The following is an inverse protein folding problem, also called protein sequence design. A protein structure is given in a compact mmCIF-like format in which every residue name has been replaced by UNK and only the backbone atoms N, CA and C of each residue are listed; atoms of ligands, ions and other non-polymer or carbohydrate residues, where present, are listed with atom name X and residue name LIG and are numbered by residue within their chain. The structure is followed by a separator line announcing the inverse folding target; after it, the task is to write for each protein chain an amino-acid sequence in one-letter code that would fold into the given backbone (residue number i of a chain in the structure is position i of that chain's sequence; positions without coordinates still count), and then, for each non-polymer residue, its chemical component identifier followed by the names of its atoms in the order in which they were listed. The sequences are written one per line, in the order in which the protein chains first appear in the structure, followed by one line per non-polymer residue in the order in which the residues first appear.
data_IF_995579801463
#
_entry.id   IF_995579801463
#
_cell.length_a   1.000
_cell.length_b   1.000
_cell.length_c   1.000
_cell.angle_alpha   90.00
_cell.angle_beta   90.00
_cell.angle_gamma   90.00
#
_symmetry.space_group_name_H-M   'P 1'
#
loop_
_entity.id
_entity.type
_entity.pdbx_description
1 polymer ?
#
# COMPACT_ATOMS: atom_id res chain seq x y z
N UNK A 1 13.39 -13.39 38.77
CA UNK A 1 13.09 -14.37 38.09
C UNK A 1 11.72 -15.12 38.33
N UNK A 2 10.82 -13.93 37.97
CA UNK A 2 9.22 -14.93 37.85
C UNK A 2 8.42 -15.34 36.75
N UNK A 3 8.27 -16.11 36.65
CA UNK A 3 7.78 -16.81 35.10
C UNK A 3 6.25 -16.86 35.73
N UNK A 4 5.29 -15.47 35.43
CA UNK A 4 3.98 -15.80 34.97
C UNK A 4 3.45 -16.68 34.41
N UNK A 5 3.17 -17.80 34.35
CA UNK A 5 2.25 -18.95 33.51
C UNK A 5 1.05 -18.46 33.81
N UNK A 6 0.57 -17.33 33.38
CA UNK A 6 -1.02 -17.22 33.20
C UNK A 6 -1.21 -17.69 31.86
N UNK A 7 -2.25 -18.90 31.76
CA UNK A 7 -2.33 -19.39 30.14
C UNK A 7 -2.85 -18.54 29.28
N UNK A 8 -2.36 -17.94 28.28
CA UNK A 8 -2.94 -16.81 27.45
C UNK A 8 -4.96 -16.97 26.87
N UNK A 9 -4.91 -18.42 26.93
CA UNK A 9 -6.35 -19.11 26.66
C UNK A 9 -7.60 -18.39 27.39
N UNK A 10 -7.19 -17.57 28.92
CA UNK A 10 -7.89 -17.03 29.89
C UNK A 10 -8.09 -15.68 29.90
N UNK A 11 -6.98 -14.91 29.22
CA UNK A 11 -6.82 -13.59 28.68
C UNK A 11 -7.00 -13.05 27.22
N UNK A 12 -6.73 -13.89 26.24
CA UNK A 12 -7.31 -13.73 24.79
C UNK A 12 -7.97 -14.73 24.42
N UNK A 13 -9.50 -14.37 24.01
CA UNK A 13 -10.23 -14.80 23.30
C UNK A 13 -10.17 -15.07 21.60
N UNK A 14 -9.93 -16.08 20.67
CA UNK A 14 -9.32 -16.05 19.34
C UNK A 14 -11.11 -16.20 18.76
N UNK A 15 -11.22 -16.22 17.55
CA UNK A 15 -12.57 -17.09 17.11
C UNK A 15 -12.63 -16.87 16.10
N UNK A 16 -12.69 -17.71 14.98
CA UNK A 16 -12.64 -17.44 13.59
C UNK A 16 -14.14 -16.69 12.83
N UNK A 17 -13.53 -16.00 11.88
CA UNK A 17 -15.08 -15.41 11.14
C UNK A 17 -15.50 -16.11 10.03
N UNK A 18 -16.78 -16.35 9.87
CA UNK A 18 -17.36 -17.39 9.00
C UNK A 18 -16.96 -17.43 7.67
N UNK A 19 -17.33 -18.17 6.56
CA UNK A 19 -17.10 -18.50 5.44
C UNK A 19 -17.35 -17.06 4.81
N UNK A 20 -16.23 -16.44 4.08
CA UNK A 20 -16.05 -15.30 3.32
C UNK A 20 -15.95 -15.49 1.97
N UNK A 21 -17.12 -14.21 1.18
CA UNK A 21 -16.46 -14.67 -0.37
C UNK A 21 -15.17 -14.44 -0.91
N UNK A 22 -14.96 -16.12 -1.76
CA UNK A 22 -13.74 -15.96 -2.36
C UNK A 22 -12.14 -15.69 -1.05
N UNK A 23 -12.68 -15.53 0.18
CA UNK A 23 -11.25 -15.86 0.87
C UNK A 23 -11.60 -16.77 2.28
N UNK A 24 -12.07 -18.10 1.54
CA UNK A 24 -12.10 -19.03 2.69
C UNK A 24 -11.04 -20.22 2.91
N UNK A 25 -9.27 -19.72 1.70
CA UNK A 25 -8.20 -20.44 2.24
C UNK A 25 -7.83 -19.53 3.73
N UNK A 26 -7.95 -18.30 3.74
CA UNK A 26 -7.39 -17.19 4.69
C UNK A 26 -8.40 -17.23 6.17
N UNK A 27 -7.79 -17.99 7.24
CA UNK A 27 -7.94 -17.92 8.28
C UNK A 27 -8.34 -16.34 9.00
N UNK A 28 -9.11 -15.28 8.52
CA UNK A 28 -9.48 -14.37 9.49
C UNK A 28 -10.48 -14.54 10.53
N UNK A 29 -10.37 -14.16 11.30
CA UNK A 29 -10.31 -14.43 12.56
C UNK A 29 -10.87 -12.80 13.65
N UNK A 30 -11.07 -12.88 14.54
CA UNK A 30 -11.23 -12.25 15.69
C UNK A 30 -10.55 -12.18 17.18
N UNK A 31 -10.16 -11.22 17.36
CA UNK A 31 -9.54 -11.32 18.84
C UNK A 31 -9.86 -10.33 19.97
N UNK A 32 -10.54 -10.61 20.91
CA UNK A 32 -10.38 -10.33 22.06
C UNK A 32 -9.68 -10.30 23.20
N UNK A 33 -8.73 -9.09 23.69
CA UNK A 33 -7.98 -8.76 24.32
C UNK A 33 -8.62 -8.42 25.69
N UNK A 34 -8.88 -9.29 26.55
CA UNK A 34 -8.91 -9.18 28.23
C UNK A 34 -7.86 -8.72 29.05
N UNK A 35 -8.24 -7.99 29.67
CA UNK A 35 -6.58 -7.11 30.10
C UNK A 35 -5.42 -7.68 30.16
N UNK A 36 -4.90 -7.79 28.83
CA UNK A 36 -3.42 -8.34 29.00
C UNK A 36 -2.84 -7.51 29.27
N UNK A 37 -1.46 -7.46 29.40
CA UNK A 37 -0.40 -6.91 29.98
C UNK A 37 1.11 -7.45 28.56
N UNK A 38 1.11 -6.35 28.34
CA UNK A 38 2.30 -6.76 27.41
C UNK A 38 3.14 -5.28 28.21
N UNK A 39 4.97 -6.24 27.80
CA UNK A 39 5.73 -5.49 28.57
C UNK A 39 6.00 -4.22 27.73
N UNK A 40 6.68 -3.16 27.75
CA UNK A 40 6.87 -1.36 27.42
C UNK A 40 7.45 -1.74 25.58
N UNK A 41 8.56 -2.59 26.22
CA UNK A 41 9.49 -2.77 24.86
C UNK A 41 9.42 -3.34 23.59
N UNK A 42 7.86 -4.10 23.90
CA UNK A 42 7.23 -4.64 22.53
C UNK A 42 6.41 -3.81 22.09
N UNK A 43 6.03 -2.15 22.19
CA UNK A 43 5.57 -1.09 21.61
C UNK A 43 6.43 -1.01 20.55
N UNK A 44 6.15 -0.84 18.80
CA UNK A 44 7.13 -0.75 18.13
C UNK A 44 7.19 1.06 18.49
N UNK A 45 8.77 1.46 18.90
CA UNK A 45 9.02 2.93 19.31
C UNK A 45 9.44 3.44 18.01
N UNK A 46 9.65 3.28 16.78
CA UNK A 46 10.29 3.71 15.99
C UNK A 46 9.97 5.15 15.56
N UNK A 47 8.36 5.12 15.68
CA UNK A 47 7.76 7.06 15.60
C UNK A 47 7.51 7.57 16.61
N UNK A 48 6.55 7.05 17.34
CA UNK A 48 6.51 7.36 18.49
C UNK A 48 6.91 6.34 19.72
N UNK A 49 7.60 7.01 20.52
CA UNK A 49 8.23 6.51 21.94
C UNK A 49 7.28 6.75 23.05
N UNK A 50 7.51 5.97 23.87
CA UNK A 50 6.55 6.71 25.44
C UNK A 50 7.95 6.30 26.51
N UNK A 51 7.93 7.49 27.01
CA UNK A 51 9.30 7.23 28.18
C UNK A 51 8.54 6.18 30.00
N UNK A 52 9.82 5.45 30.32
CA UNK A 52 9.11 4.95 31.37
C UNK A 52 7.98 6.32 32.74
N UNK A 53 7.97 7.46 32.50
CA UNK A 53 7.60 8.17 33.32
C UNK A 53 6.08 8.06 32.28
N UNK A 54 5.96 7.84 31.27
CA UNK A 54 4.59 7.86 30.81
C UNK A 54 4.31 9.09 29.53
N UNK A 55 5.20 9.44 29.39
CA UNK A 55 5.66 10.94 28.64
C UNK A 55 5.69 10.16 26.67
N UNK A 56 4.94 11.03 25.93
CA UNK A 56 4.80 10.29 24.62
C UNK A 56 6.34 11.62 24.14
N UNK A 57 7.23 11.17 23.02
CA UNK A 57 7.96 11.94 22.71
C UNK A 57 7.46 11.01 21.00
N UNK A 58 7.46 12.22 20.46
CA UNK A 58 7.61 11.89 19.30
C UNK A 58 9.02 12.28 18.18
N UNK A 59 9.17 11.03 17.79
CA UNK A 59 10.56 11.09 17.15
C UNK A 59 10.87 11.61 15.70
N UNK A 60 10.01 11.45 14.84
CA UNK A 60 9.91 11.73 13.80
C UNK A 60 8.18 12.66 13.27
N UNK A 61 8.60 13.85 12.52
CA UNK A 61 7.23 14.65 12.23
C UNK A 61 6.47 14.22 11.30
N UNK A 62 7.11 13.51 10.20
CA UNK A 62 6.54 12.89 9.06
C UNK A 62 5.52 11.80 9.29
N UNK A 63 4.40 12.25 9.20
CA UNK A 63 3.11 11.35 9.54
C UNK A 63 2.93 10.47 8.22
N UNK A 64 3.51 11.42 7.05
CA UNK A 64 2.55 10.73 5.74
C UNK A 64 3.47 9.36 5.48
N UNK A 65 4.37 9.26 6.42
CA UNK A 65 5.70 8.07 6.11
C UNK A 65 4.77 7.00 6.73
N UNK A 66 4.00 6.54 7.61
CA UNK A 66 3.28 5.83 7.68
C UNK A 66 2.31 5.13 7.33
N UNK A 67 1.64 5.90 5.76
CA UNK A 67 0.94 5.96 5.03
C UNK A 67 1.57 4.81 3.97
N UNK A 68 3.03 4.89 3.70
CA UNK A 68 3.90 4.13 2.54
C UNK A 68 3.63 2.61 2.37
N UNK A 69 3.06 1.96 3.75
CA UNK A 69 3.06 0.76 3.71
C UNK A 69 1.37 0.11 2.72
N UNK A 70 0.52 1.26 3.04
CA UNK A 70 -1.07 1.38 2.34
C UNK A 70 -0.76 1.59 0.71
N UNK A 71 0.38 2.31 0.78
CA UNK A 71 0.75 2.72 -1.11
C UNK A 71 1.04 1.30 -1.50
N UNK A 72 1.81 0.97 -0.77
CA UNK A 72 3.03 -0.62 -1.74
C UNK A 72 1.37 -1.86 -1.56
N UNK A 73 0.53 -1.82 -0.84
CA UNK A 73 -0.36 -2.46 -1.17
C UNK A 73 -1.50 -2.42 -1.98
N UNK A 74 -1.98 -1.20 -2.20
CA UNK A 74 -2.84 -0.76 -3.74
C UNK A 74 -1.98 -0.95 -5.08
N UNK A 75 -0.77 -1.07 -5.20
CA UNK A 75 -0.12 -1.07 -5.99
C UNK A 75 -0.46 -2.76 -6.67
N UNK A 76 -1.02 -3.45 -6.10
CA UNK A 76 -1.30 -4.45 -6.20
C UNK A 76 -2.71 -4.71 -7.28
N UNK A 77 -3.26 -4.16 -6.91
CA UNK A 77 -4.94 -4.02 -7.64
C UNK A 77 -4.67 -3.39 -8.65
N UNK A 78 -4.25 -2.47 -9.01
CA UNK A 78 -3.77 -1.82 -10.64
C UNK A 78 -3.11 -3.04 -11.75
N UNK A 79 -2.93 -4.44 -10.85
CA UNK A 79 -2.85 -5.64 -12.02
C UNK A 79 -3.95 -5.99 -12.62
N UNK A 80 -5.52 -6.04 -12.18
CA UNK A 80 -6.63 -6.14 -12.54
C UNK A 80 -6.61 -5.19 -13.50
N UNK A 81 -6.75 -3.95 -13.61
CA UNK A 81 -6.33 -3.09 -14.86
C UNK A 81 -5.76 -3.26 -16.03
N UNK A 82 -4.48 -3.92 -16.04
CA UNK A 82 -3.37 -4.81 -16.50
C UNK A 82 -4.14 -5.77 -17.71
N UNK A 83 -4.76 -6.88 -16.85
CA UNK A 83 -5.66 -7.66 -17.63
C UNK A 83 -6.91 -7.18 -18.13
N UNK A 84 -7.26 -6.34 -17.66
CA UNK A 84 -8.94 -6.21 -18.45
C UNK A 84 -8.39 -5.55 -19.40
N UNK A 85 -7.73 -4.61 -19.56
CA UNK A 85 -6.98 -3.69 -20.77
C UNK A 85 -6.12 -4.91 -21.99
N UNK A 86 -5.63 -6.08 -21.65
CA UNK A 86 -4.75 -6.87 -22.21
C UNK A 86 -5.96 -7.46 -22.88
N UNK A 87 -7.07 -8.34 -22.34
CA UNK A 87 -8.39 -8.90 -22.67
C UNK A 87 -9.39 -8.46 -23.36
N UNK A 88 -9.25 -6.48 -23.20
CA UNK A 88 -9.88 -5.82 -23.97
C UNK A 88 -9.11 -5.93 -26.05
N UNK A 89 -8.09 -5.93 -25.59
CA UNK A 89 -7.24 -5.79 -27.09
C UNK A 89 -7.02 -6.83 -27.92
N UNK A 90 -7.34 -8.36 -27.45
CA UNK A 90 -7.24 -9.07 -28.07
C UNK A 90 -8.41 -9.49 -28.23
N UNK A 91 -9.60 -9.43 -27.24
CA UNK A 91 -11.42 -9.82 -27.56
C UNK A 91 -11.61 -9.11 -28.81
N UNK A 92 -12.24 -9.76 -29.75
CA UNK A 92 -13.36 -9.68 -31.05
C UNK A 92 -14.29 -10.01 -30.45
N UNK A 93 -15.15 -8.58 -30.68
CA UNK A 93 -16.36 -8.67 -30.47
C UNK A 93 -17.34 -8.06 -31.43
N UNK A 94 -18.35 -9.14 -31.97
CA UNK A 94 -19.33 -8.16 -32.52
C UNK A 94 -18.96 -7.49 -34.33
N UNK A 95 -19.71 -7.89 -35.14
CA UNK A 95 -19.56 -7.42 -36.55
C UNK A 95 -20.21 -5.68 -36.83
N UNK A 96 -18.57 -5.12 -37.54
CA UNK A 96 -19.15 -3.88 -37.97
C UNK A 96 -20.14 -3.98 -39.07
N UNK A 97 -21.04 -3.00 -39.36
CA UNK A 97 -21.83 -2.93 -40.70
C UNK A 97 -21.33 -3.53 -41.97
N UNK A 98 -19.77 -3.38 -41.96
CA UNK A 98 -19.28 -4.04 -42.99
C UNK A 98 -18.61 -5.70 -42.84
N UNK A 99 -19.46 -5.89 -41.97
CA UNK A 99 -18.74 -7.48 -41.81
C UNK A 99 -17.93 -7.84 -40.60
N UNK A 100 -16.90 -7.28 -41.05
CA UNK A 100 -15.48 -7.35 -40.22
C UNK A 100 -15.65 -7.21 -38.53
N UNK A 101 -14.73 -8.60 -37.94
CA UNK A 101 -15.15 -8.22 -36.25
C UNK A 101 -13.99 -7.14 -35.90
N UNK A 102 -14.71 -6.48 -34.36
CA UNK A 102 -13.60 -5.52 -34.21
C UNK A 102 -12.84 -5.57 -33.04
N UNK A 103 -11.92 -5.55 -32.61
CA UNK A 103 -11.38 -5.43 -31.10
C UNK A 103 -12.23 -4.78 -30.30
N UNK A 104 -12.67 -5.40 -28.98
CA UNK A 104 -13.62 -4.52 -28.07
C UNK A 104 -13.15 -3.31 -27.50
N UNK A 105 -11.83 -2.98 -27.26
CA UNK A 105 -11.11 -2.05 -26.71
C UNK A 105 -10.96 -0.89 -27.65
N UNK A 106 -11.66 -1.36 -29.32
CA UNK A 106 -11.94 0.12 -30.31
C UNK A 106 -13.00 0.94 -29.66
N UNK A 107 -14.39 0.13 -29.25
CA UNK A 107 -15.40 0.61 -28.80
C UNK A 107 -14.97 1.68 -27.33
N UNK A 108 -15.79 2.55 -27.91
CA UNK A 108 -15.22 4.01 -27.23
C UNK A 108 -16.49 3.41 -25.32
N UNK A 109 -17.39 3.31 -25.61
CA UNK A 109 -18.07 2.93 -24.21
C UNK A 109 -17.20 1.55 -23.22
N UNK A 110 -16.24 0.96 -24.07
CA UNK A 110 -15.04 0.54 -23.47
C UNK A 110 -14.57 0.85 -22.65
N UNK A 111 -13.55 1.87 -23.75
CA UNK A 111 -12.58 3.01 -23.49
C UNK A 111 -13.13 3.76 -22.16
N UNK A 112 -14.11 4.52 -22.39
CA UNK A 112 -14.58 5.34 -20.98
C UNK A 112 -14.37 4.53 -20.00
N UNK A 113 -15.38 3.29 -20.04
CA UNK A 113 -14.98 2.25 -18.86
C UNK A 113 -13.57 2.23 -18.16
N UNK A 114 -12.53 1.72 -18.98
CA UNK A 114 -10.98 1.47 -18.64
C UNK A 114 -10.33 2.72 -18.34
N UNK A 115 -10.84 4.07 -18.90
CA UNK A 115 -10.74 5.11 -18.70
C UNK A 115 -10.93 5.32 -16.92
N UNK A 116 -12.29 5.81 -16.62
CA UNK A 116 -12.79 5.86 -15.81
C UNK A 116 -12.16 4.76 -14.77
N UNK A 117 -11.90 3.33 -14.53
CA UNK A 117 -10.75 2.83 -14.08
C UNK A 117 -9.55 3.02 -13.37
N UNK A 118 -8.75 3.37 -14.91
CA UNK A 118 -7.50 3.95 -14.53
C UNK A 118 -7.25 5.40 -13.88
N UNK A 119 -8.32 6.53 -14.19
CA UNK A 119 -8.71 7.79 -13.27
C UNK A 119 -8.81 7.21 -11.70
N UNK A 120 -9.63 6.67 -11.33
CA UNK A 120 -9.76 6.03 -10.24
C UNK A 120 -8.56 5.43 -9.39
N UNK A 121 -7.81 4.64 -10.08
CA UNK A 121 -6.16 4.11 -9.50
C UNK A 121 -5.35 5.30 -9.26
N UNK A 122 -5.61 6.31 -10.05
CA UNK A 122 -4.75 7.33 -10.19
C UNK A 122 -5.17 8.69 -9.13
N UNK A 123 -6.44 8.85 -8.80
CA UNK A 123 -6.83 9.84 -8.42
C UNK A 123 -6.66 9.39 -6.84
N UNK A 124 -7.27 7.98 -6.49
CA UNK A 124 -6.84 7.47 -4.93
C UNK A 124 -4.92 7.18 -5.00
N UNK A 125 -4.37 7.48 -6.05
CA UNK A 125 -2.77 7.88 -6.25
C UNK A 125 -2.51 9.63 -6.30
N UNK A 126 -2.80 10.17 -4.55
CA UNK A 126 -2.22 10.72 -4.78
C UNK A 126 -0.61 10.42 -4.63
N UNK A 127 -0.24 8.78 -4.20
CA UNK A 127 0.80 8.04 -4.74
C UNK A 127 1.75 8.42 -5.60
N UNK A 128 0.74 8.52 -6.74
CA UNK A 128 2.20 8.69 -8.34
C UNK A 128 3.10 9.58 -7.92
N UNK A 129 3.03 10.85 -6.98
CA UNK A 129 3.63 11.73 -6.48
C UNK A 129 4.80 11.15 -5.77
N UNK A 130 4.31 10.25 -4.37
CA UNK A 130 5.02 9.75 -3.94
C UNK A 130 6.08 8.89 -4.04
N UNK A 131 5.42 8.11 -5.06
CA UNK A 131 6.00 6.82 -6.34
C UNK A 131 7.58 7.34 -7.16
N UNK A 132 7.19 8.56 -7.34
CA UNK A 132 7.72 9.26 -8.17
C UNK A 132 9.07 9.82 -7.43
N UNK A 133 8.67 9.98 -6.06
CA UNK A 133 9.59 10.60 -5.38
C UNK A 133 10.43 9.92 -4.34
N UNK A 134 10.07 8.68 -4.22
CA UNK A 134 10.56 7.41 -4.10
C UNK A 134 11.50 6.29 -5.39
N UNK A 135 11.04 6.78 -6.63
CA UNK A 135 11.62 6.48 -7.62
C UNK A 135 12.86 7.57 -7.67
N UNK A 136 12.69 8.83 -7.61
CA UNK A 136 13.87 10.04 -7.67
C UNK A 136 15.13 9.76 -6.72
N UNK A 137 14.34 9.15 -5.36
CA UNK A 137 14.97 8.88 -4.44
C UNK A 137 16.12 7.39 -4.61
N UNK A 138 15.43 6.78 -4.68
CA UNK A 138 16.58 5.70 -5.04
C UNK A 138 17.23 5.78 -5.91
N UNK A 139 16.98 6.28 -7.10
CA UNK A 139 17.65 6.60 -8.19
C UNK A 139 19.09 7.79 -8.52
N UNK A 140 18.42 8.45 -7.02
CA UNK A 140 19.87 9.05 -6.70
C UNK A 140 20.95 8.62 -4.97
N UNK A 141 20.45 7.39 -4.32
CA UNK A 141 21.34 6.44 -4.25
C UNK A 141 21.85 5.82 -5.13
N UNK A 142 21.30 5.46 -5.90
CA UNK A 142 22.39 4.57 -7.33
C UNK A 142 23.47 5.05 -7.50
N UNK A 143 23.00 6.50 -7.73
CA UNK A 143 23.98 7.09 -8.58
C UNK A 143 25.50 7.70 -7.65
N UNK A 144 24.94 7.66 -6.88
CA UNK A 144 25.77 8.06 -5.25
C UNK A 144 26.67 7.06 -5.21
N UNK A 145 26.20 5.36 -5.36
CA UNK A 145 27.36 4.00 -5.28
C UNK A 145 27.92 3.93 -6.38
N UNK A 146 27.23 4.30 -7.38
CA UNK A 146 28.19 4.33 -8.54
C UNK A 146 29.29 5.39 -8.37
N UNK A 147 29.31 6.45 -8.69
CA UNK A 147 30.22 7.76 -8.20
C UNK A 147 31.10 7.40 -6.69
N UNK A 148 30.91 6.04 -5.88
CA UNK A 148 32.11 5.78 -4.68
C UNK A 148 31.84 6.78 -3.57
N UNK A 149 30.91 8.11 -3.58
CA UNK A 149 30.73 8.77 -2.81
C UNK A 149 29.82 8.79 -1.74
N UNK A 150 30.48 8.13 -0.12
CA UNK A 150 29.56 8.54 0.68
C UNK A 150 29.24 9.57 1.41
N UNK A 151 28.87 9.70 0.92
CA UNK A 151 28.20 11.29 1.82
C UNK A 151 26.47 11.07 2.31
N UNK A 152 26.50 11.99 3.17
CA UNK A 152 25.24 11.67 4.15
C UNK A 152 24.02 12.24 3.35
N UNK A 153 22.85 11.59 2.74
CA UNK A 153 22.08 11.95 1.92
C UNK A 153 20.90 12.91 2.83
N UNK A 154 20.32 13.82 2.66
CA UNK A 154 19.18 14.81 2.92
C UNK A 154 17.84 13.95 2.23
N UNK A 155 17.51 13.79 3.15
CA UNK A 155 15.82 13.00 2.75
C UNK A 155 14.36 14.07 1.69
N UNK A 156 14.71 15.48 2.15
CA UNK A 156 14.32 16.34 1.83
C UNK A 156 13.94 15.89 0.14
N UNK A 157 12.98 15.72 -0.33
CA UNK A 157 12.18 15.72 -1.80
C UNK A 157 12.31 17.31 -2.50
N UNK A 158 13.13 18.43 -2.83
CA UNK A 158 13.06 19.82 -2.68
C UNK A 158 12.07 19.85 -4.48
N UNK A 159 11.02 19.89 -3.85
CA UNK A 159 10.11 20.55 -5.14
C UNK A 159 10.55 21.53 -6.08
N UNK A 160 11.17 21.76 -7.08
CA UNK A 160 11.26 22.92 -7.88
C UNK A 160 9.99 23.72 -8.02
N UNK A 161 10.86 25.04 -7.68
CA UNK A 161 9.63 25.89 -7.26
C UNK A 161 9.19 26.38 -8.56
N UNK A 162 8.03 26.05 -9.34
CA UNK A 162 7.09 26.54 -10.03
C UNK A 162 6.48 27.10 -9.90
N UNK A 163 6.30 28.50 -9.65
CA UNK A 163 5.37 29.72 -9.43
C UNK A 163 4.36 29.43 -10.16
N UNK A 164 2.89 29.42 -9.98
CA UNK A 164 2.02 29.73 -10.98
C UNK A 164 2.07 31.29 -11.22
#
# INVERSE_FOLDING_TARGET
MNHFHVRLSQLIEVGVNGVCFAYNLDDNSYVRLKNVRIPHTQMPMKRDEVDEKGSNIKNLDDDCLLYGTLLQAQIYLCDTFIIATCCSAVRFQRQNPQGNEIRLLDYRLQQEKLVSWFLSCAIEGDNIVLLQQTARYRWKILEELEHNNNKNINPSVTYSNTQL
#
